data_IF_046985195531
#
_entry.id   IF_046985195531
#
_cell.length_a   1.000
_cell.length_b   1.000
_cell.length_c   1.000
_cell.angle_alpha   90.00
_cell.angle_beta   90.00
_cell.angle_gamma   90.00
#
_symmetry.space_group_name_H-M   'P 1'
#
loop_
_entity.id
_entity.type
_entity.pdbx_description
1 polymer ?
#
# COMPACT_ATOMS: atom_id res chain seq x y z
N UNK A 1 -29.30 5.63 -5.84
CA UNK A 1 -28.50 5.34 -6.73
C UNK A 1 -27.13 6.12 -5.94
N UNK A 2 -26.32 5.47 -5.93
CA UNK A 2 -24.88 5.60 -4.95
C UNK A 2 -24.12 6.19 -5.88
N UNK A 3 -23.30 7.26 -5.44
CA UNK A 3 -22.54 7.77 -6.49
C UNK A 3 -21.18 7.22 -6.64
N UNK A 4 -20.65 7.94 -7.96
CA UNK A 4 -19.22 7.20 -8.00
C UNK A 4 -18.17 7.23 -7.41
N UNK A 5 -17.84 8.06 -6.75
CA UNK A 5 -17.00 7.76 -5.81
C UNK A 5 -17.08 6.59 -4.12
N UNK A 6 -18.35 6.55 -4.39
CA UNK A 6 -18.86 5.38 -3.14
C UNK A 6 -18.47 3.80 -4.24
N UNK A 7 -18.43 3.86 -5.40
CA UNK A 7 -18.02 2.69 -6.14
C UNK A 7 -16.78 2.17 -6.63
N UNK A 8 -16.25 3.74 -6.66
CA UNK A 8 -14.42 3.54 -6.87
C UNK A 8 -13.90 3.18 -5.21
N UNK A 9 -14.17 3.67 -4.00
CA UNK A 9 -13.76 3.26 -3.13
C UNK A 9 -14.11 1.35 -2.82
N UNK A 10 -15.22 1.04 -3.24
CA UNK A 10 -15.38 -0.47 -3.27
C UNK A 10 -14.18 -1.55 -3.66
N UNK A 11 -13.39 -0.36 -5.04
CA UNK A 11 -12.89 -1.54 -5.88
C UNK A 11 -11.49 -1.86 -5.18
N UNK A 12 -11.29 -0.63 -4.19
CA UNK A 12 -10.14 -0.89 -3.36
C UNK A 12 -10.19 -1.59 -2.33
N UNK A 13 -10.52 -2.59 -2.26
CA UNK A 13 -11.01 -3.10 -0.64
C UNK A 13 -9.45 -3.15 0.17
N UNK A 14 -9.41 -2.95 1.13
CA UNK A 14 -8.43 -2.45 2.34
C UNK A 14 -8.45 -3.91 3.34
N UNK A 15 -7.46 -4.17 2.94
CA UNK A 15 -7.06 -5.61 4.42
C UNK A 15 -6.03 -5.20 4.88
N UNK A 16 -6.21 -5.59 6.68
CA UNK A 16 -4.92 -5.83 7.28
C UNK A 16 -3.80 -6.21 7.12
N UNK A 17 -3.10 -5.65 7.79
CA UNK A 17 -1.51 -6.56 7.26
C UNK A 17 -0.22 -5.69 8.04
N UNK A 18 0.26 -6.69 8.49
CA UNK A 18 1.14 -6.14 9.46
C UNK A 18 2.52 -6.87 8.85
N UNK A 19 3.72 -5.93 8.18
CA UNK A 19 4.70 -6.33 7.32
C UNK A 19 5.59 -5.03 7.22
N UNK A 20 6.50 -5.34 6.86
CA UNK A 20 7.68 -4.24 6.58
C UNK A 20 7.27 -3.60 5.44
N UNK A 21 7.72 -2.40 5.06
CA UNK A 21 7.62 -1.95 4.09
C UNK A 21 8.52 -1.16 3.85
N UNK A 22 9.61 -0.52 2.68
CA UNK A 22 10.92 -0.20 2.49
C UNK A 22 10.27 0.83 1.08
N UNK A 23 10.70 1.69 1.40
CA UNK A 23 10.25 3.33 0.27
C UNK A 23 11.75 4.05 0.08
N UNK A 24 11.18 4.59 -1.07
CA UNK A 24 12.82 5.35 -1.52
C UNK A 24 12.09 6.57 -2.20
N UNK A 25 12.08 7.66 -2.25
CA UNK A 25 12.03 8.90 -2.84
C UNK A 25 12.62 8.63 -4.21
N UNK A 26 11.83 9.44 -4.71
CA UNK A 26 12.67 8.86 -6.81
C UNK A 26 13.31 10.52 -6.74
N UNK A 27 13.05 11.53 -6.21
CA UNK A 27 13.69 12.82 -6.56
C UNK A 27 14.55 13.76 -5.68
N UNK A 28 15.15 12.37 -4.42
CA UNK A 28 16.23 12.98 -3.77
C UNK A 28 17.30 13.52 -4.03
N UNK A 29 17.64 14.66 -3.85
CA UNK A 29 18.99 14.81 -4.43
C UNK A 29 20.07 14.70 -3.71
N UNK A 30 19.92 14.15 -2.17
CA UNK A 30 21.26 13.60 -1.48
C UNK A 30 21.42 12.35 -2.45
N UNK A 31 20.91 11.65 -3.07
CA UNK A 31 21.00 9.86 -3.22
C UNK A 31 20.06 9.20 -3.11
N UNK A 32 19.68 8.05 -3.37
CA UNK A 32 18.70 7.23 -2.95
C UNK A 32 19.38 7.11 -1.47
N UNK A 33 18.27 7.24 -0.45
CA UNK A 33 17.86 6.95 0.56
C UNK A 33 16.34 6.21 0.70
N UNK A 34 16.87 4.74 1.05
CA UNK A 34 16.05 3.80 1.59
C UNK A 34 15.09 3.82 3.42
N UNK A 35 14.03 3.93 3.54
CA UNK A 35 13.30 4.01 4.53
C UNK A 35 12.66 2.88 5.26
N UNK A 36 12.49 1.95 6.12
CA UNK A 36 11.93 0.81 6.56
C UNK A 36 11.26 1.42 7.23
N UNK A 37 9.72 0.98 7.24
CA UNK A 37 8.46 1.00 8.26
C UNK A 37 7.99 0.22 7.90
N UNK A 38 6.24 0.20 8.76
CA UNK A 38 5.90 -1.18 8.69
C UNK A 38 4.69 -0.04 7.88
N UNK A 39 3.34 -1.49 6.94
CA UNK A 39 2.61 -0.91 6.57
C UNK A 39 1.20 -1.43 7.53
N UNK A 40 0.13 -0.67 7.51
CA UNK A 40 -1.04 -1.29 8.49
C UNK A 40 -1.98 -2.06 7.46
N UNK A 41 -2.15 -1.33 6.21
CA UNK A 41 -2.91 -1.99 5.52
C UNK A 41 -2.80 -1.70 3.90
N UNK A 42 -3.60 -2.69 3.07
CA UNK A 42 -2.88 -2.87 1.65
C UNK A 42 -4.60 -3.03 0.91
N UNK A 43 -4.19 -2.38 -0.69
CA UNK A 43 -5.29 -2.88 -0.99
C UNK A 43 -4.46 -2.88 -2.59
N UNK A 44 -5.27 -3.67 -3.76
CA UNK A 44 -5.25 -3.36 -4.88
C UNK A 44 -4.61 -1.63 -5.74
N UNK A 45 -5.08 -0.69 -4.98
CA UNK A 45 -5.05 0.74 -5.14
C UNK A 45 -3.62 1.34 -4.37
N UNK A 46 -3.16 0.72 -3.44
CA UNK A 46 -2.39 1.28 -2.42
C UNK A 46 -2.10 0.67 -1.02
N UNK A 47 -1.13 0.82 -0.19
CA UNK A 47 -1.23 0.68 0.98
C UNK A 47 -1.41 2.12 1.89
N UNK A 48 -1.02 1.43 3.23
CA UNK A 48 -0.42 2.70 4.09
C UNK A 48 0.00 2.50 5.00
N UNK A 49 1.28 3.29 5.22
CA UNK A 49 2.44 3.47 5.74
C UNK A 49 3.08 4.67 6.80
N UNK A 50 2.69 3.42 8.32
CA UNK A 50 2.41 4.49 9.36
C UNK A 50 4.68 4.50 9.61
N UNK A 51 4.32 5.80 9.43
CA UNK A 51 5.98 6.86 10.43
C UNK A 51 5.50 8.20 10.48
N UNK A 52 6.33 8.63 10.84
CA UNK A 52 6.42 10.07 11.39
C UNK A 52 6.81 11.40 10.52
N UNK A 53 7.79 10.12 9.24
CA UNK A 53 8.42 11.17 8.20
C UNK A 53 7.18 12.23 7.62
N UNK A 54 7.57 13.47 7.77
CA UNK A 54 6.75 14.66 6.89
C UNK A 54 6.79 14.36 5.17
N UNK A 55 6.50 13.72 4.63
CA UNK A 55 6.61 13.37 3.44
C UNK A 55 4.82 14.19 2.40
N UNK A 56 5.57 15.00 1.59
CA UNK A 56 4.09 15.93 1.26
C UNK A 56 3.26 15.23 0.44
N UNK A 57 2.25 15.25 -0.01
CA UNK A 57 1.07 14.38 -1.25
C UNK A 57 1.63 15.00 -2.21
N UNK A 58 1.46 13.81 -3.23
CA UNK A 58 2.22 13.91 -4.35
C UNK A 58 3.51 13.38 -4.89
N UNK A 59 4.20 13.09 -3.81
CA UNK A 59 5.56 13.01 -3.67
C UNK A 59 5.56 11.33 -3.99
N UNK A 60 6.51 11.43 -4.90
CA UNK A 60 7.00 9.96 -5.69
C UNK A 60 7.60 9.14 -5.44
N UNK A 61 7.71 7.69 -5.37
CA UNK A 61 8.49 6.80 -4.38
C UNK A 61 8.27 5.86 -5.23
N UNK A 62 9.44 4.80 -5.00
CA UNK A 62 9.25 3.22 -4.74
C UNK A 62 8.77 2.69 -3.95
N UNK A 63 7.85 1.89 -3.93
CA UNK A 63 7.87 1.28 -2.84
C UNK A 63 8.15 -0.31 -2.65
N UNK A 64 8.48 -1.09 -1.50
CA UNK A 64 9.03 -2.53 -1.52
C UNK A 64 8.40 -3.18 -0.34
N UNK A 65 8.18 -4.69 -0.83
CA UNK A 65 7.36 -4.90 0.15
C UNK A 65 6.60 -7.01 -0.33
N UNK A 66 7.05 -7.52 1.12
CA UNK A 66 7.01 -8.53 0.75
C UNK A 66 5.38 -9.30 1.31
N UNK A 67 4.35 -9.77 0.63
CA UNK A 67 3.07 -10.46 0.92
C UNK A 67 3.20 -11.52 1.86
N UNK A 68 2.46 -11.86 3.00
CA UNK A 68 2.71 -13.59 3.82
C UNK A 68 3.41 -14.47 2.99
N UNK A 69 2.87 -14.76 1.69
CA UNK A 69 3.24 -16.08 1.02
C UNK A 69 4.76 -15.88 0.40
N UNK A 70 5.32 -14.73 0.81
CA UNK A 70 6.98 -14.35 0.13
C UNK A 70 6.73 -14.25 -0.87
N UNK A 71 5.28 -13.81 -2.07
CA UNK A 71 5.53 -12.89 -3.43
C UNK A 71 6.30 -11.22 -2.98
N UNK A 72 7.61 -10.78 -3.71
CA UNK A 72 8.15 -9.83 -3.53
C UNK A 72 7.50 -8.58 -4.71
N UNK A 73 6.81 -7.30 -3.71
CA UNK A 73 6.05 -6.33 -4.54
C UNK A 73 7.05 -5.19 -4.67
N UNK A 74 7.45 -4.26 -5.99
CA UNK A 74 7.94 -3.77 -6.17
C UNK A 74 6.83 -2.59 -7.00
N UNK A 75 6.53 -1.67 -6.67
CA UNK A 75 5.58 -0.44 -7.03
C UNK A 75 5.98 0.52 -7.24
N UNK A 76 5.96 1.93 -8.65
CA UNK A 76 6.13 3.05 -8.93
C UNK A 76 5.09 3.58 -7.69
N UNK A 77 4.72 4.60 -7.05
CA UNK A 77 4.11 4.97 -6.61
C UNK A 77 4.35 6.46 -6.14
N UNK A 78 2.63 7.43 -5.36
CA UNK A 78 2.81 8.37 -5.27
C UNK A 78 1.97 8.68 -3.49
N UNK A 79 2.65 9.39 -3.29
CA UNK A 79 1.91 9.21 -1.57
C UNK A 79 0.63 10.17 -2.40
N UNK A 80 -0.28 9.87 -1.77
CA UNK A 80 -2.06 10.29 -1.98
C UNK A 80 -2.42 11.50 -0.59
N UNK A 81 -1.58 11.13 0.41
CA UNK A 81 -2.32 11.66 1.49
C UNK A 81 -1.28 11.62 2.69
N UNK A 82 -1.30 12.71 3.28
CA UNK A 82 -0.12 12.08 4.92
C UNK A 82 -1.58 12.64 6.19
N UNK A 83 -1.04 11.48 6.68
CA UNK A 83 -1.43 11.90 8.53
C UNK A 83 -0.22 12.32 9.22
N UNK A 84 -0.28 13.89 9.90
CA UNK A 84 1.10 14.06 10.23
C UNK A 84 0.96 13.13 11.80
N UNK A 85 2.43 12.69 11.78
CA UNK A 85 2.71 12.07 13.08
C UNK A 85 1.92 10.42 13.23
N UNK A 86 1.12 10.02 11.88
CA UNK A 86 0.83 8.95 11.74
C UNK A 86 1.09 7.99 11.04
N UNK A 87 0.97 8.50 9.51
CA UNK A 87 1.68 7.98 8.19
C UNK A 87 1.21 8.49 7.32
N UNK A 88 1.47 7.71 6.04
CA UNK A 88 1.42 8.07 4.69
C UNK A 88 0.07 7.35 3.82
N UNK A 89 -0.74 7.87 2.82
CA UNK A 89 -1.77 6.79 2.06
C UNK A 89 -0.88 7.23 0.73
N UNK A 90 -0.67 5.77 0.23
CA UNK A 90 0.36 5.83 -0.74
C UNK A 90 -0.54 5.00 -1.51
N UNK A 91 -0.53 5.70 -2.77
CA UNK A 91 -1.16 4.94 -3.89
C UNK A 91 -0.01 4.50 -5.24
N UNK A 92 -0.72 3.36 -5.67
CA UNK A 92 0.33 2.51 -7.00
C UNK A 92 -0.04 3.26 -8.13
N UNK A 93 1.29 4.11 -8.59
CA UNK A 93 0.52 4.34 -9.88
C UNK A 93 0.97 2.99 -11.05
N UNK A 94 1.98 2.11 -10.58
CA UNK A 94 2.04 0.61 -11.68
C UNK A 94 1.91 -0.33 -11.01
N UNK A 95 1.65 -1.29 -11.09
CA UNK A 95 1.16 -2.47 -10.18
C UNK A 95 1.20 -3.73 -11.44
N UNK A 96 2.08 -4.52 -11.92
CA UNK A 96 2.36 -5.50 -12.22
C UNK A 96 0.97 -6.53 -11.92
N UNK A 97 0.12 -7.07 -13.18
CA UNK A 97 -0.91 -7.98 -12.94
C UNK A 97 -0.94 -9.40 -12.15
N UNK A 98 0.51 -9.84 -12.37
CA UNK A 98 0.90 -10.51 -11.36
C UNK A 98 0.68 -10.28 -9.86
N UNK A 99 1.14 -8.96 -9.50
CA UNK A 99 1.53 -8.41 -8.06
C UNK A 99 0.04 -8.03 -7.72
N UNK A 100 -1.09 -7.55 -8.60
CA UNK A 100 -2.31 -7.45 -8.33
C UNK A 100 -2.74 -9.13 -8.03
N UNK A 101 -3.08 -9.43 -8.48
CA UNK A 101 -3.68 -10.79 -8.64
C UNK A 101 -2.85 -11.53 -7.13
N UNK A 102 -1.76 -11.16 -7.04
CA UNK A 102 -1.18 -11.73 -5.38
C UNK A 102 -1.64 -10.65 -4.19
N UNK A 103 -1.76 -9.74 -4.42
CA UNK A 103 -2.38 -8.73 -3.17
C UNK A 103 -3.50 -9.46 -3.18
N UNK A 104 -5.06 -9.57 -4.81
CA UNK A 104 -6.07 -10.06 -4.47
C UNK A 104 -6.27 -11.21 -3.46
N UNK A 105 -5.67 -12.10 -4.04
CA UNK A 105 -5.94 -13.22 -3.18
C UNK A 105 -4.75 -13.51 -1.49
N UNK A 106 -4.14 -12.27 -1.40
CA UNK A 106 -3.99 -12.64 0.05
C UNK A 106 -5.39 -11.69 0.57
N UNK A 107 -5.87 -10.39 0.45
CA UNK A 107 -7.28 -10.14 0.70
C UNK A 107 -8.60 -11.20 0.70
N UNK A 108 -8.75 -12.25 -0.58
CA UNK A 108 -9.85 -13.04 -0.18
C UNK A 108 -9.16 -14.17 0.60
N UNK A 109 -8.11 -14.45 0.87
CA UNK A 109 -7.50 -15.61 2.18
C UNK A 109 -8.09 -15.25 3.40
N UNK A 110 -7.87 -13.60 3.96
CA UNK A 110 -8.64 -13.22 4.78
C UNK A 110 -10.28 -13.01 5.08
N UNK A 111 -10.82 -13.19 3.82
CA UNK A 111 -11.95 -12.93 4.57
C UNK A 111 -12.44 -14.72 4.46
N UNK A 112 -11.85 -15.35 3.46
CA UNK A 112 -12.73 -16.98 4.24
C UNK A 112 -11.71 -17.40 5.65
N UNK A 113 -10.80 -16.87 6.09
CA UNK A 113 -10.45 -16.79 7.83
C UNK A 113 -11.58 -16.56 8.44
N UNK A 114 -12.31 -15.47 8.14
CA UNK A 114 -13.10 -14.71 8.77
C UNK A 114 -14.56 -15.65 8.91
N UNK A 115 -14.82 -16.03 7.63
CA UNK A 115 -15.96 -16.95 7.66
C UNK A 115 -15.86 -18.72 8.22
N UNK A 116 -15.16 -18.92 8.25
CA UNK A 116 -14.40 -20.23 8.79
C UNK A 116 -14.47 -20.22 10.47
N UNK A 117 -13.94 -18.86 10.80
CA UNK A 117 -14.69 -19.04 12.03
C UNK A 117 -15.72 -18.62 13.10
N UNK A 118 -16.59 -18.92 11.88
CA UNK A 118 -18.31 -19.10 12.60
C UNK A 118 -18.60 -20.27 12.92
#
# INVERSE_FOLDING_TARGET
MKSSAQLERRRFERAPIVAQVEFELTNSSSGPSRVRRHMANISTGGLFITTEEPIRAGTRMVVRFELPNKHRVIAVSRVAYTRKGVGLGVEFLSLDDEDREEIETYIASLKQKEYSKV
#
